data_IF_019759541705
#
_entry.id   IF_019759541705
#
_cell.length_a   1.000
_cell.length_b   1.000
_cell.length_c   1.000
_cell.angle_alpha   90.00
_cell.angle_beta   90.00
_cell.angle_gamma   90.00
#
_symmetry.space_group_name_H-M   'P 1'
#
loop_
_entity.id
_entity.type
_entity.pdbx_description
1 polymer ?
#
# COMPACT_ATOMS: atom_id res chain seq x y z
N UNK A 1 -11.34 26.91 4.01
CA UNK A 1 -10.16 26.62 4.79
C UNK A 1 -9.73 25.48 4.85
N UNK A 2 -8.08 26.04 4.57
CA UNK A 2 -7.01 25.00 3.98
C UNK A 2 -6.28 24.18 5.03
N UNK A 3 -6.49 22.83 5.05
CA UNK A 3 -5.42 22.23 5.83
C UNK A 3 -3.94 22.32 6.03
N UNK A 4 -3.59 21.99 7.16
CA UNK A 4 -2.32 22.28 7.42
C UNK A 4 -1.59 21.17 6.85
N UNK A 5 0.26 21.77 6.75
CA UNK A 5 0.86 20.71 6.26
C UNK A 5 0.81 19.20 6.98
N UNK A 6 0.72 18.83 8.05
CA UNK A 6 0.45 17.99 9.06
C UNK A 6 -0.82 17.58 8.91
N UNK A 7 -1.72 17.91 8.91
CA UNK A 7 -3.04 17.94 8.48
C UNK A 7 -3.07 16.85 6.99
N UNK A 8 -2.43 17.66 6.03
CA UNK A 8 -2.16 16.78 4.71
C UNK A 8 -1.72 15.42 5.07
N UNK A 9 -0.55 15.21 5.74
CA UNK A 9 0.02 14.27 6.02
C UNK A 9 -0.62 13.04 6.30
N UNK A 10 -1.72 13.93 7.76
CA UNK A 10 -2.51 12.99 7.97
C UNK A 10 -3.69 12.12 7.31
N UNK A 11 -3.98 13.12 6.02
CA UNK A 11 -5.15 12.69 5.40
C UNK A 11 -4.42 11.62 4.37
N UNK A 12 -3.21 11.80 3.93
CA UNK A 12 -2.51 10.47 3.09
C UNK A 12 -2.80 9.60 3.86
N UNK A 13 -1.88 9.35 4.98
CA UNK A 13 -2.01 8.19 5.77
C UNK A 13 -2.83 7.68 5.65
N UNK A 14 -4.00 8.11 6.39
CA UNK A 14 -5.26 7.79 6.24
C UNK A 14 -6.10 7.31 4.71
N UNK A 15 -5.49 8.01 3.63
CA UNK A 15 -6.00 7.43 2.54
C UNK A 15 -5.48 6.42 2.30
N UNK A 16 -4.33 6.24 2.06
CA UNK A 16 -2.82 5.20 1.79
C UNK A 16 -3.97 3.84 2.55
N UNK A 17 -4.12 3.98 3.88
CA UNK A 17 -4.77 2.74 4.97
C UNK A 17 -5.68 2.05 4.35
N UNK A 18 -6.93 2.59 3.75
CA UNK A 18 -8.42 2.92 3.37
C UNK A 18 -7.56 2.19 1.86
N UNK A 19 -7.25 2.39 0.87
CA UNK A 19 -6.73 1.59 -0.25
C UNK A 19 -5.76 0.35 -0.09
N UNK A 20 -5.43 0.29 0.78
CA UNK A 20 -4.72 -1.16 1.45
C UNK A 20 -5.55 -2.14 1.61
N UNK A 21 -6.49 -1.67 2.71
CA UNK A 21 -7.70 -2.42 3.39
C UNK A 21 -8.80 -2.89 1.95
N UNK A 22 -9.07 -1.97 0.96
CA UNK A 22 -9.99 -2.10 -0.16
C UNK A 22 -8.76 -3.10 -1.14
N UNK A 23 -7.71 -3.29 -1.12
CA UNK A 23 -6.98 -4.19 -1.96
C UNK A 23 -6.79 -5.21 -1.53
N UNK A 24 -6.61 -6.05 -0.11
CA UNK A 24 -6.96 -6.81 0.55
C UNK A 24 -8.35 -7.61 0.65
N UNK A 25 -9.18 -6.17 0.88
CA UNK A 25 -10.68 -7.27 0.83
C UNK A 25 -11.17 -7.31 -0.23
N UNK A 26 -10.88 -6.74 -2.07
CA UNK A 26 -10.96 -7.47 -3.12
C UNK A 26 -9.98 -8.57 -4.04
N UNK A 27 -8.91 -8.78 -3.09
CA UNK A 27 -8.10 -10.10 -3.31
C UNK A 27 -9.06 -11.15 -2.50
N UNK A 28 -9.48 -10.55 -1.19
CA UNK A 28 -10.37 -12.04 -0.90
C UNK A 28 -11.46 -12.44 -1.63
N UNK A 29 -12.08 -11.36 -2.13
CA UNK A 29 -13.59 -11.51 -3.07
C UNK A 29 -12.65 -12.17 -4.53
N UNK A 30 -11.84 -12.48 -4.74
CA UNK A 30 -10.65 -12.46 -6.09
C UNK A 30 -11.12 -11.63 -7.10
N UNK A 31 -11.76 -10.29 -6.52
CA UNK A 31 -11.98 -9.46 -7.65
C UNK A 31 -10.26 -8.72 -7.74
N UNK A 32 -9.75 -9.13 -8.51
CA UNK A 32 -8.49 -8.76 -8.83
C UNK A 32 -8.18 -7.20 -9.69
N UNK A 33 -9.10 -6.90 -10.65
CA UNK A 33 -9.39 -5.81 -11.03
C UNK A 33 -9.45 -4.68 -10.23
N UNK A 34 -10.28 -4.85 -9.30
CA UNK A 34 -10.87 -3.90 -8.13
C UNK A 34 -9.33 -3.73 -6.96
N UNK A 35 -8.51 -4.62 -6.83
CA UNK A 35 -7.15 -4.98 -5.96
C UNK A 35 -6.46 -4.06 -6.50
N UNK A 36 -6.30 -4.46 -8.32
CA UNK A 36 -4.84 -3.79 -8.11
C UNK A 36 -5.10 -2.39 -8.72
N UNK A 37 -6.35 -1.99 -9.30
CA UNK A 37 -7.02 -0.11 -8.76
C UNK A 37 -6.84 0.15 -7.65
N UNK A 38 -7.02 -0.34 -6.46
CA UNK A 38 -7.01 -0.14 -5.12
C UNK A 38 -5.46 0.07 -4.66
N UNK A 39 -4.79 -1.33 -5.30
CA UNK A 39 -3.17 -0.79 -4.86
C UNK A 39 -2.37 0.06 -5.51
N UNK A 40 -2.93 0.32 -6.96
CA UNK A 40 -1.82 1.91 -7.59
C UNK A 40 -2.29 3.38 -6.79
N UNK A 41 -3.81 3.23 -6.06
CA UNK A 41 -3.85 4.35 -5.70
C UNK A 41 -3.33 4.58 -4.30
N UNK A 42 -2.99 3.14 -3.68
CA UNK A 42 -2.04 3.34 -2.30
C UNK A 42 -0.65 3.90 -3.25
N UNK A 43 -0.46 2.92 -4.01
CA UNK A 43 1.69 3.44 -4.34
C UNK A 43 1.07 5.04 -4.99
N UNK A 44 0.58 5.25 -5.32
CA UNK A 44 0.49 7.29 -5.77
C UNK A 44 0.67 7.82 -4.42
N UNK A 45 -0.40 7.48 -3.49
CA UNK A 45 -0.10 8.56 -2.08
C UNK A 45 1.17 7.95 -1.40
N UNK A 46 1.51 6.91 -1.58
CA UNK A 46 2.86 6.42 -0.76
C UNK A 46 3.94 7.59 -1.46
N UNK A 47 4.12 7.82 -2.87
CA UNK A 47 4.60 8.27 -3.74
C UNK A 47 4.70 9.97 -3.29
N UNK A 48 3.25 10.66 -3.26
CA UNK A 48 3.38 11.40 -2.29
C UNK A 48 4.35 11.91 -0.89
N UNK A 49 3.96 10.74 -0.12
CA UNK A 49 4.24 10.54 0.87
C UNK A 49 6.27 10.49 1.05
N UNK A 50 6.64 10.12 0.35
CA UNK A 50 7.72 9.98 -0.04
C UNK A 50 8.41 11.45 -0.25
N UNK A 51 7.71 11.83 -1.32
CA UNK A 51 8.49 13.35 -1.87
C UNK A 51 8.03 13.87 -0.61
N UNK A 52 7.26 14.09 0.05
CA UNK A 52 6.73 15.16 1.31
C UNK A 52 8.03 14.86 2.28
N UNK A 53 8.18 13.80 2.58
CA UNK A 53 8.52 13.35 3.87
C UNK A 53 10.02 13.36 3.65
N UNK A 54 10.94 14.17 3.87
CA UNK A 54 12.37 14.40 4.30
C UNK A 54 13.11 14.14 4.65
N UNK A 55 13.83 13.22 5.14
CA UNK A 55 14.57 12.03 4.18
C UNK A 55 13.51 10.93 4.06
N UNK A 56 13.52 9.89 3.46
CA UNK A 56 12.14 8.43 3.15
C UNK A 56 12.68 7.66 4.46
N UNK A 57 11.59 7.98 5.07
CA UNK A 57 12.13 6.57 6.12
C UNK A 57 12.20 5.40 5.80
N UNK A 58 13.24 4.49 5.73
CA UNK A 58 13.39 3.29 5.85
C UNK A 58 11.87 2.55 5.66
N UNK A 59 11.27 2.55 6.34
CA UNK A 59 9.49 1.52 6.76
C UNK A 59 8.65 2.13 5.57
N UNK A 60 8.77 3.42 5.12
CA UNK A 60 7.72 3.46 4.02
C UNK A 60 8.74 3.05 2.09
N UNK A 61 9.99 3.12 2.08
CA UNK A 61 10.84 2.08 1.04
C UNK A 61 10.22 0.98 1.52
N UNK A 62 9.78 0.55 2.25
CA UNK A 62 9.87 -1.09 2.04
C UNK A 62 8.48 -1.29 2.30
N UNK A 63 7.33 -0.75 2.44
CA UNK A 63 6.58 -0.89 1.91
C UNK A 63 6.07 -0.50 0.24
N UNK A 64 6.54 0.77 -0.19
CA UNK A 64 6.58 0.44 -1.36
C UNK A 64 7.16 -0.44 -2.41
N UNK A 65 8.46 -0.94 -1.68
CA UNK A 65 8.57 -2.19 -2.70
C UNK A 65 7.77 -3.51 -2.95
N UNK A 66 7.33 -3.41 -1.64
CA UNK A 66 5.58 -4.33 -1.19
C UNK A 66 4.82 -3.76 -2.49
N UNK A 67 4.33 -3.24 -2.50
CA UNK A 67 3.37 -2.26 -2.92
C UNK A 67 3.56 -2.75 -4.76
N UNK A 68 4.98 -2.20 -4.99
CA UNK A 68 5.47 -2.41 -6.82
C UNK A 68 5.79 -3.65 -7.03
N UNK A 69 5.68 -4.57 -6.57
CA UNK A 69 5.53 -6.05 -6.71
C UNK A 69 4.60 -5.98 -7.85
N UNK A 70 5.45 -6.66 -8.87
CA UNK A 70 5.18 -6.27 -10.12
C UNK A 70 3.54 -6.60 -10.79
N UNK A 71 2.72 -5.81 -11.40
CA UNK A 71 1.35 -6.43 -11.50
C UNK A 71 0.85 -7.39 -12.64
N UNK A 72 1.91 -8.33 -12.93
CA UNK A 72 1.68 -9.68 -13.66
C UNK A 72 1.33 -10.30 -12.77
N UNK A 73 2.25 -10.11 -11.03
CA UNK A 73 1.59 -11.39 -9.71
C UNK A 73 0.45 -11.21 -9.67
N UNK A 74 -0.12 -9.97 -10.36
CA UNK A 74 -1.90 -9.95 -9.68
C UNK A 74 -2.82 -10.43 -10.38
N UNK A 75 -1.99 -10.62 -11.66
CA UNK A 75 -2.87 -11.12 -13.10
C UNK A 75 -2.64 -12.85 -12.79
N UNK A 76 -1.54 -13.61 -12.23
CA UNK A 76 -1.69 -14.90 -11.93
C UNK A 76 -1.68 -15.13 -10.38
N UNK A 77 -2.93 -15.34 -10.48
CA UNK A 77 -3.34 -15.15 -8.85
C UNK A 77 -3.08 -16.47 -7.59
N UNK A 78 -1.89 -16.70 -7.79
CA UNK A 78 -1.19 -17.65 -6.81
C UNK A 78 -0.15 -17.53 -6.51
N UNK A 79 -0.08 -16.10 -6.01
CA UNK A 79 1.72 -15.96 -5.12
C UNK A 79 1.10 -14.86 -4.09
N UNK A 80 0.31 -13.92 -4.07
CA UNK A 80 -0.04 -13.12 -3.10
C UNK A 80 -0.36 -13.48 -1.20
N UNK A 81 -1.10 -14.60 -1.43
CA UNK A 81 -1.32 -14.83 0.40
C UNK A 81 0.15 -15.29 1.17
N UNK A 82 1.08 -15.93 0.31
CA UNK A 82 2.35 -16.04 1.17
C UNK A 82 3.39 -15.22 1.96
N UNK A 83 2.93 -14.27 0.83
CA UNK A 83 4.26 -13.28 0.80
C UNK A 83 3.85 -12.54 1.64
N UNK A 84 2.67 -11.77 1.81
CA UNK A 84 2.09 -10.76 3.28
C UNK A 84 2.19 -11.77 4.43
N UNK A 85 1.89 -13.10 4.43
CA UNK A 85 1.86 -13.89 5.44
C UNK A 85 3.29 -14.03 5.96
N UNK A 86 4.32 -14.44 4.84
CA UNK A 86 5.93 -14.22 5.56
C UNK A 86 6.19 -12.77 5.77
N UNK A 87 5.98 -11.75 5.56
CA UNK A 87 6.33 -10.34 6.09
C UNK A 87 5.72 -9.98 7.26
N UNK A 88 4.06 -10.28 7.64
CA UNK A 88 3.66 -10.38 8.52
C UNK A 88 3.94 -11.20 9.78
N UNK A 89 4.43 -12.44 9.98
CA UNK A 89 4.91 -12.99 10.33
C UNK A 89 5.74 -13.30 11.32
N UNK A 90 6.91 -12.60 10.33
CA UNK A 90 8.31 -12.78 11.32
C UNK A 90 8.62 -11.05 12.13
N UNK A 91 7.58 -10.65 12.13
CA UNK A 91 7.34 -9.10 13.39
C UNK A 91 6.60 -10.11 14.48
N UNK A 92 6.25 -11.40 15.49
CA UNK A 92 5.86 -11.16 16.68
C UNK A 92 7.43 -10.94 17.50
N UNK A 93 7.23 -10.06 19.01
CA UNK A 93 8.59 -10.38 19.65
C UNK A 93 8.97 -11.80 19.96
#
# INVERSE_FOLDING_TARGET
MTATPQELILLLYQGAIKFMNQAIHNTKEKNYAEANQANKRAQDIFGELMSTLYPPSHKLGSIMNILKMKPEFISQGNSFIPLIKHNYKTKKP
#
